data_IF_434508677760
#
_entry.id   IF_434508677760
#
_cell.length_a   1.000
_cell.length_b   1.000
_cell.length_c   1.000
_cell.angle_alpha   90.00
_cell.angle_beta   90.00
_cell.angle_gamma   90.00
#
_symmetry.space_group_name_H-M   'P 1'
#
loop_
_entity.id
_entity.type
_entity.pdbx_description
1 polymer ?
#
# COMPACT_ATOMS: atom_id res chain seq x y z
N UNK A 1 -27.48 -1.26 26.52
CA UNK A 1 -26.08 -0.99 26.42
C UNK A 1 -25.59 -2.07 27.43
N UNK A 2 -25.27 -2.67 25.93
CA UNK A 2 -24.51 -4.02 26.80
C UNK A 2 -22.76 -4.33 27.60
N UNK A 3 -22.23 -4.07 28.97
CA UNK A 3 -21.28 -3.71 28.85
C UNK A 3 -20.19 -5.09 28.09
N UNK A 4 -18.83 -4.16 28.33
CA UNK A 4 -17.85 -5.74 27.39
C UNK A 4 -17.60 -6.66 28.42
N UNK A 5 -17.36 -8.21 27.57
CA UNK A 5 -16.79 -9.31 28.90
C UNK A 5 -15.87 -8.43 29.60
N UNK A 6 -15.77 -8.61 30.94
CA UNK A 6 -14.43 -8.48 31.29
C UNK A 6 -13.17 -9.31 30.94
N UNK A 7 -13.12 -10.26 30.11
CA UNK A 7 -12.04 -10.92 29.47
C UNK A 7 -11.84 -10.29 27.57
N UNK A 8 -12.75 -9.14 27.18
CA UNK A 8 -12.66 -8.76 26.21
C UNK A 8 -12.04 -7.41 26.35
N UNK A 9 -10.70 -7.26 26.60
CA UNK A 9 -9.51 -6.09 26.64
C UNK A 9 -9.30 -5.42 25.13
N UNK A 10 -9.40 -4.49 24.84
CA UNK A 10 -8.84 -3.60 24.21
C UNK A 10 -7.45 -3.98 24.06
N UNK A 11 -6.80 -4.56 23.28
CA UNK A 11 -5.22 -3.94 23.07
C UNK A 11 -4.77 -3.24 22.00
N UNK A 12 -5.56 -2.18 21.52
CA UNK A 12 -5.38 -1.09 20.40
C UNK A 12 -4.66 0.29 21.15
N UNK A 13 -4.44 -0.15 22.08
CA UNK A 13 -4.01 1.25 23.38
C UNK A 13 -2.66 1.56 23.41
N UNK A 14 -1.61 0.71 22.73
CA UNK A 14 -0.49 0.83 22.75
C UNK A 14 -0.35 0.24 20.68
N UNK A 15 0.73 0.73 20.02
CA UNK A 15 1.39 0.38 18.86
C UNK A 15 1.73 -1.03 18.89
N UNK A 16 0.92 -1.86 17.66
CA UNK A 16 1.62 -2.87 17.87
C UNK A 16 3.24 -3.46 17.62
N UNK A 17 3.92 -4.01 18.69
CA UNK A 17 4.81 -4.31 18.70
C UNK A 17 5.78 -4.40 16.85
N UNK A 18 5.15 -5.64 16.35
CA UNK A 18 5.58 -6.03 14.71
C UNK A 18 5.55 -4.63 14.12
N UNK A 19 4.66 -4.23 14.10
CA UNK A 19 5.53 -3.13 12.96
C UNK A 19 6.26 -2.19 13.32
N UNK A 20 7.00 -1.43 14.72
CA UNK A 20 8.09 -1.19 14.72
C UNK A 20 8.96 -2.13 14.78
N UNK A 21 9.10 -3.27 14.88
CA UNK A 21 9.82 -4.15 14.74
C UNK A 21 11.07 -4.46 13.49
N UNK A 22 10.54 -4.63 12.13
CA UNK A 22 10.78 -4.35 11.17
C UNK A 22 11.42 -2.82 10.38
N UNK A 23 10.90 -2.04 11.08
CA UNK A 23 11.75 -0.35 11.11
C UNK A 23 10.87 -0.04 9.78
N UNK A 24 9.99 -0.36 9.88
CA UNK A 24 9.27 -0.05 8.23
C UNK A 24 8.15 1.15 8.17
N UNK A 25 8.36 2.01 7.39
CA UNK A 25 7.53 3.46 7.49
C UNK A 25 6.71 3.35 6.61
N UNK A 26 5.35 4.21 7.40
CA UNK A 26 4.13 3.96 6.42
C UNK A 26 4.45 5.44 5.38
N UNK A 27 3.82 4.74 4.04
CA UNK A 27 4.29 5.63 3.18
C UNK A 27 2.60 6.52 2.63
N UNK A 28 1.46 5.43 2.86
CA UNK A 28 0.47 5.66 1.91
C UNK A 28 0.08 4.60 2.00
N UNK A 29 -2.06 4.46 1.99
CA UNK A 29 -2.52 3.83 1.27
C UNK A 29 -3.36 4.15 0.39
N UNK A 30 -3.05 3.16 -0.32
CA UNK A 30 -3.79 3.33 -2.24
C UNK A 30 -5.43 2.90 -1.83
N UNK A 31 -6.17 3.96 -2.58
CA UNK A 31 -7.51 3.54 -2.41
C UNK A 31 -8.34 3.55 -4.26
N UNK A 32 -8.72 1.94 -4.54
CA UNK A 32 -9.29 1.98 -5.69
C UNK A 32 -10.34 2.76 -6.23
N UNK A 33 -10.49 3.40 -7.06
CA UNK A 33 -12.11 4.13 -7.02
C UNK A 33 -12.63 4.21 -8.76
N UNK A 34 -13.34 3.70 -9.12
CA UNK A 34 -14.03 4.28 -10.35
C UNK A 34 -14.57 5.77 -10.94
N UNK A 35 -14.37 6.91 -9.69
CA UNK A 35 -14.61 8.07 -9.95
C UNK A 35 -13.37 8.79 -10.47
N UNK A 36 -13.62 9.41 -11.63
CA UNK A 36 -12.45 10.37 -11.49
C UNK A 36 -12.37 11.57 -10.94
N UNK A 37 -11.43 11.90 -10.71
CA UNK A 37 -10.80 12.95 -9.37
C UNK A 37 -10.87 14.44 -10.12
N UNK A 38 -11.01 15.30 -9.55
CA UNK A 38 -9.68 16.72 -10.13
C UNK A 38 -8.27 16.52 -9.70
N UNK A 39 -7.46 17.00 -10.40
CA UNK A 39 -5.78 17.25 -10.35
C UNK A 39 -5.37 15.57 -10.60
N UNK A 40 -6.63 14.56 -11.56
CA UNK A 40 -5.34 13.30 -11.74
C UNK A 40 -4.26 13.19 -12.99
N UNK A 41 -3.56 12.54 -12.47
CA UNK A 41 -2.15 12.40 -12.93
C UNK A 41 -2.45 11.30 -14.00
N UNK A 42 -2.28 10.82 -15.13
CA UNK A 42 -2.92 9.34 -15.77
C UNK A 42 -0.92 9.20 -16.03
N UNK A 43 -0.63 7.76 -15.65
CA UNK A 43 0.38 7.29 -15.72
C UNK A 43 0.16 5.89 -16.62
N UNK A 44 0.45 6.24 -17.97
CA UNK A 44 -0.32 5.35 -19.10
C UNK A 44 0.88 3.69 -18.79
N UNK A 45 1.78 4.03 -18.51
CA UNK A 45 2.58 2.87 -18.67
C UNK A 45 2.62 1.94 -16.97
N UNK A 46 1.47 2.58 -16.52
CA UNK A 46 0.95 2.10 -15.27
C UNK A 46 -0.34 1.64 -15.55
N UNK A 47 -1.23 2.56 -16.63
CA UNK A 47 -2.04 1.81 -16.96
C UNK A 47 -3.32 2.00 -15.40
N UNK A 48 -3.13 3.49 -14.57
CA UNK A 48 -3.61 3.95 -13.77
C UNK A 48 -3.51 5.61 -13.73
N UNK A 49 -4.55 6.00 -13.21
CA UNK A 49 -4.86 7.74 -12.88
C UNK A 49 -4.68 7.11 -11.21
N UNK A 50 -3.84 9.10 -11.03
CA UNK A 50 -3.37 8.89 -9.34
C UNK A 50 -3.83 10.17 -8.97
N UNK A 51 -4.19 10.16 -8.00
CA UNK A 51 -4.61 11.75 -7.08
C UNK A 51 -4.64 11.88 -5.86
N UNK A 52 -4.63 12.66 -4.99
CA UNK A 52 -4.62 13.34 -3.83
C UNK A 52 -3.10 12.68 -2.89
N UNK A 53 -1.74 12.10 -3.16
CA UNK A 53 -1.27 11.42 -2.80
C UNK A 53 -0.30 12.93 -1.64
N UNK A 54 -0.16 14.01 -2.87
CA UNK A 54 0.93 15.15 -2.44
C UNK A 54 -0.15 16.36 -1.54
N UNK A 55 -1.55 16.09 -1.54
CA UNK A 55 -2.29 16.96 -0.47
C UNK A 55 -2.83 16.62 0.55
N UNK A 56 -3.14 14.49 0.70
CA UNK A 56 -3.64 14.15 1.58
C UNK A 56 -2.83 14.29 2.97
N UNK A 57 -4.01 14.80 4.29
CA UNK A 57 -2.98 15.16 5.26
C UNK A 57 -2.93 13.50 5.99
N UNK A 58 -3.49 12.45 5.46
CA UNK A 58 -3.55 10.87 5.95
C UNK A 58 -2.90 10.09 4.83
N UNK A 59 -1.73 11.12 3.62
CA UNK A 59 -1.56 9.28 2.68
C UNK A 59 -2.15 8.82 2.21
N UNK A 60 -3.76 9.42 1.51
CA UNK A 60 -4.17 8.38 1.28
C UNK A 60 -3.96 9.08 -0.56
N UNK A 61 -3.87 8.05 -1.69
CA UNK A 61 -3.72 8.02 -2.93
C UNK A 61 -4.75 7.70 -3.55
N UNK A 62 -5.49 8.12 -4.46
CA UNK A 62 -6.71 7.54 -5.03
C UNK A 62 -6.27 6.76 -6.41
N UNK A 63 -6.73 5.84 -6.70
CA UNK A 63 -6.34 5.52 -7.83
C UNK A 63 -7.63 4.97 -8.97
N UNK A 64 -7.76 4.94 -9.70
CA UNK A 64 -8.54 4.95 -10.75
C UNK A 64 -7.89 4.35 -12.31
N UNK A 65 -8.04 2.94 -12.13
CA UNK A 65 -7.24 1.51 -13.13
C UNK A 65 -7.68 1.99 -14.16
N UNK A 66 -7.19 1.79 -15.39
CA UNK A 66 -7.47 1.34 -16.85
C UNK A 66 -7.93 0.54 -16.83
N UNK A 67 -8.73 0.68 -17.75
CA UNK A 67 -10.03 -0.90 -18.08
C UNK A 67 -9.24 -1.99 -18.16
N UNK A 68 -7.62 -2.20 -19.15
CA UNK A 68 -7.04 -2.78 -19.61
C UNK A 68 -5.75 -3.21 -18.51
N UNK A 69 -6.12 -2.23 -17.71
CA UNK A 69 -4.65 -2.63 -16.41
C UNK A 69 -4.81 -4.43 -15.96
N UNK A 70 -3.52 -4.87 -15.90
CA UNK A 70 -3.03 -5.96 -16.04
C UNK A 70 -2.97 -7.02 -14.65
N UNK A 71 -3.28 -5.90 -13.53
CA UNK A 71 -2.88 -6.17 -12.39
C UNK A 71 -3.60 -7.21 -11.59
N UNK A 72 -4.00 -8.02 -10.64
CA UNK A 72 -4.39 -8.96 -9.71
C UNK A 72 -5.38 -8.42 -9.26
N UNK A 73 -7.09 -8.73 -9.25
CA UNK A 73 -7.95 -8.10 -8.90
C UNK A 73 -7.95 -7.78 -7.50
N UNK A 74 -7.17 -8.15 -6.52
CA UNK A 74 -6.66 -7.77 -5.04
C UNK A 74 -6.16 -6.18 -5.48
N UNK A 75 -5.41 -5.75 -6.41
CA UNK A 75 -5.14 -4.69 -6.17
C UNK A 75 -5.58 -3.67 -6.85
N UNK A 76 -6.92 -3.75 -7.85
CA UNK A 76 -7.21 -3.40 -8.25
C UNK A 76 -8.90 -2.74 -7.63
N UNK A 77 -9.15 -3.47 -6.64
CA UNK A 77 -10.41 -3.54 -5.94
C UNK A 77 -10.33 -3.61 -4.71
N UNK A 78 -9.02 -3.85 -4.30
CA UNK A 78 -8.84 -3.03 -2.39
C UNK A 78 -8.51 -2.10 -1.82
N UNK A 79 -8.27 -1.32 -1.01
CA UNK A 79 -7.26 -0.68 -0.58
C UNK A 79 -5.78 -1.23 -0.51
N UNK A 80 -4.95 -0.79 -0.55
CA UNK A 80 -2.83 -1.29 0.00
C UNK A 80 -2.44 -0.03 1.18
N UNK A 81 -2.25 -1.01 1.85
CA UNK A 81 -1.03 0.27 2.65
C UNK A 81 0.46 -0.12 2.03
N UNK A 82 0.48 1.25 1.78
CA UNK A 82 2.05 0.87 1.41
C UNK A 82 3.29 1.45 2.47
N UNK A 83 4.47 0.56 2.83
CA UNK A 83 5.49 0.67 3.70
C UNK A 83 7.03 1.53 2.47
N UNK A 84 7.65 2.32 3.35
CA UNK A 84 9.02 2.09 2.66
C UNK A 84 9.72 1.42 3.65
N UNK A 85 10.78 0.30 2.67
CA UNK A 85 11.39 -0.02 3.57
C UNK A 85 12.95 -0.04 3.22
N UNK A 86 13.83 -0.36 3.86
CA UNK A 86 15.13 0.00 3.82
C UNK A 86 15.87 -1.15 2.76
N UNK A 87 15.19 -2.43 3.03
CA UNK A 87 15.57 -3.45 1.98
C UNK A 87 14.75 -4.28 1.37
N UNK A 88 14.48 -4.13 0.37
CA UNK A 88 13.00 -4.71 -0.19
C UNK A 88 13.32 -6.20 -0.51
N UNK A 89 14.31 -7.07 -0.71
CA UNK A 89 14.82 -8.29 -0.70
C UNK A 89 14.57 -9.17 0.18
N UNK A 90 15.30 -7.89 1.49
CA UNK A 90 14.83 -8.68 2.67
C UNK A 90 13.75 -8.78 3.51
N UNK A 91 12.89 -7.49 2.94
CA UNK A 91 11.15 -7.39 3.42
C UNK A 91 10.21 -8.60 3.15
N UNK A 92 10.95 -9.29 1.71
CA UNK A 92 10.32 -10.13 0.84
C UNK A 92 10.59 -11.36 1.42
N UNK A 93 11.41 -11.81 2.12
CA UNK A 93 11.29 -13.53 2.67
C UNK A 93 9.98 -13.66 3.46
N UNK A 94 10.04 -14.85 2.68
CA UNK A 94 9.03 -15.76 3.80
C UNK A 94 7.33 -15.06 3.17
N UNK A 95 7.56 -13.63 2.36
CA UNK A 95 6.05 -13.31 2.17
C UNK A 95 6.00 -14.18 0.79
N UNK A 96 3.92 -14.22 0.66
CA UNK A 96 3.37 -14.80 -0.56
C UNK A 96 3.57 -12.95 -1.81
N UNK A 97 4.52 -13.22 -2.87
CA UNK A 97 4.34 -12.07 -3.89
C UNK A 97 3.06 -11.88 -4.25
N UNK A 98 2.92 -11.05 -4.21
CA UNK A 98 1.30 -10.28 -5.07
C UNK A 98 1.91 -9.76 -6.45
N UNK A 99 2.53 -8.98 -6.61
CA UNK A 99 3.77 -8.30 -7.93
C UNK A 99 4.97 -8.17 -7.33
N UNK A 100 6.05 -8.79 -8.43
CA UNK A 100 7.43 -9.16 -8.10
C UNK A 100 7.79 -7.49 -8.55
N UNK A 101 9.02 -7.48 -7.79
CA UNK A 101 9.75 -6.16 -7.49
C UNK A 101 9.93 -5.61 -9.23
N UNK A 102 9.75 -4.51 -9.61
CA UNK A 102 9.54 -3.56 -10.26
C UNK A 102 10.02 -2.20 -10.01
N UNK A 103 10.65 -1.49 -11.27
CA UNK A 103 11.05 -0.06 -10.78
C UNK A 103 9.81 0.85 -12.17
N UNK A 104 8.53 1.28 -11.25
CA UNK A 104 7.27 2.05 -11.95
C UNK A 104 8.04 3.18 -11.60
N UNK A 105 9.44 4.12 -11.52
CA UNK A 105 9.48 5.41 -11.68
C UNK A 105 11.06 5.04 -11.38
N UNK A 106 11.77 6.02 -12.21
CA UNK A 106 13.50 6.16 -11.26
C UNK A 106 13.67 6.43 -9.96
N UNK A 107 14.44 5.90 -9.12
CA UNK A 107 15.15 5.92 -7.88
C UNK A 107 13.71 5.06 -7.52
N UNK A 108 13.25 4.56 -7.50
CA UNK A 108 12.22 3.85 -6.91
C UNK A 108 12.17 2.40 -7.14
N UNK A 109 12.23 1.01 -6.08
CA UNK A 109 11.77 -0.07 -6.66
C UNK A 109 11.01 -0.47 -5.72
N UNK A 110 9.35 -1.17 -6.07
CA UNK A 110 7.72 -1.76 -5.72
C UNK A 110 8.05 -2.90 -5.61
N UNK A 111 7.63 -3.70 -4.53
CA UNK A 111 7.08 -4.84 -4.93
C UNK A 111 5.15 -5.09 -4.25
N UNK A 112 4.57 -5.73 -4.44
CA UNK A 112 3.43 -6.38 -3.77
C UNK A 112 3.64 -7.73 -3.25
N UNK A 113 3.30 -7.80 -2.17
CA UNK A 113 2.88 -8.80 -1.16
C UNK A 113 1.44 -9.14 -0.82
N UNK A 114 0.95 -9.96 -0.51
CA UNK A 114 -0.33 -10.06 -0.22
C UNK A 114 -0.30 -11.29 1.37
N UNK A 115 -1.31 -10.76 2.35
CA UNK A 115 -1.29 -11.27 3.84
C UNK A 115 -2.79 -11.01 4.28
N UNK A 116 -3.28 -12.77 3.89
CA UNK A 116 -4.36 -13.17 4.49
C UNK A 116 -5.21 -12.35 3.60
N UNK A 117 -4.99 -12.05 2.25
CA UNK A 117 -5.95 -11.29 1.17
C UNK A 117 -5.90 -10.08 1.54
N UNK A 118 -4.63 -9.09 1.81
CA UNK A 118 -4.82 -7.85 1.84
C UNK A 118 -3.68 -7.50 1.25
N UNK A 119 -3.28 -6.98 0.13
CA UNK A 119 -2.73 -6.40 -0.39
C UNK A 119 -1.90 -5.28 0.18
N UNK A 120 -0.27 -5.47 0.69
CA UNK A 120 0.53 -4.71 0.94
C UNK A 120 1.95 -4.39 -0.17
N UNK A 121 1.76 -3.16 -0.26
CA UNK A 121 3.03 -2.23 -1.39
C UNK A 121 4.24 -2.44 -0.74
N UNK A 122 5.45 -2.58 -0.77
CA UNK A 122 6.61 -2.64 -0.29
C UNK A 122 7.50 -1.40 -1.07
N UNK A 123 7.81 -0.46 -0.62
CA UNK A 123 8.50 0.59 -2.03
C UNK A 123 10.24 0.64 -1.12
N UNK A 124 11.18 0.68 -1.89
CA UNK A 124 12.70 0.75 -1.48
C UNK A 124 12.89 1.95 -2.52
N UNK A 125 13.55 3.63 -1.55
CA UNK A 125 13.99 4.31 -2.48
C UNK A 125 15.24 4.49 -2.69
N UNK A 126 15.80 4.47 -3.69
CA UNK A 126 17.43 4.66 -3.21
C UNK A 126 17.36 6.08 -4.24
N UNK A 127 18.59 6.76 -2.89
CA UNK A 127 19.49 7.79 -2.95
C UNK A 127 20.55 7.73 -4.41
N UNK A 128 20.73 8.72 -4.96
CA UNK A 128 21.78 8.38 -5.90
C UNK A 128 22.82 8.91 -5.41
#
# INVERSE_FOLDING_TARGET
>A
MNEPSATAKRRDCDSPFVIAKDGWRFHHIGIPTNVARPGETHLPWLKVHVSGFESSSYGIQWMRFDKDAPYPEAVTSLPHVAFEVDDLARALEGKEILIEPNCPSPGVTVAMIIDDGAPIELLEFRSN
#
